data_IF_955662205807
#
_entry.id   IF_955662205807
#
_cell.length_a   1.000
_cell.length_b   1.000
_cell.length_c   1.000
_cell.angle_alpha   90.00
_cell.angle_beta   90.00
_cell.angle_gamma   90.00
#
_symmetry.space_group_name_H-M   'P 1'
#
loop_
_entity.id
_entity.type
_entity.pdbx_description
1 polymer ?
#
# COMPACT_ATOMS: atom_id res chain seq x y z
N UNK A 1 2.26 -27.10 -44.21
CA UNK A 1 2.91 -26.76 -43.85
C UNK A 1 1.99 -26.47 -41.98
N UNK A 2 2.63 -26.34 -41.16
CA UNK A 2 2.23 -26.16 -39.81
C UNK A 2 3.32 -24.93 -39.57
N UNK A 3 2.81 -23.73 -39.18
CA UNK A 3 3.04 -22.42 -38.89
C UNK A 3 3.60 -22.74 -37.02
N UNK A 4 4.69 -23.05 -37.12
CA UNK A 4 5.50 -22.97 -35.94
C UNK A 4 5.44 -21.85 -34.80
N UNK A 5 4.31 -21.16 -34.61
CA UNK A 5 4.08 -20.04 -33.83
C UNK A 5 5.38 -19.65 -32.61
N UNK A 6 6.13 -19.08 -33.09
CA UNK A 6 7.12 -18.39 -31.90
C UNK A 6 6.79 -18.24 -30.87
N UNK A 7 7.80 -18.78 -29.33
CA UNK A 7 7.33 -17.98 -28.23
C UNK A 7 6.56 -16.60 -28.22
N UNK A 8 5.82 -16.45 -28.31
CA UNK A 8 5.01 -15.11 -27.69
C UNK A 8 5.87 -14.12 -26.64
N UNK A 9 6.56 -13.30 -26.52
CA UNK A 9 7.04 -12.70 -25.55
C UNK A 9 5.90 -11.86 -24.76
N UNK A 10 5.69 -12.58 -24.06
CA UNK A 10 5.04 -11.99 -22.63
C UNK A 10 5.07 -11.26 -22.59
N UNK A 11 4.00 -9.73 -22.60
CA UNK A 11 3.95 -8.98 -22.39
C UNK A 11 4.09 -8.22 -21.15
N UNK A 12 4.87 -7.66 -20.54
CA UNK A 12 5.21 -6.99 -19.05
C UNK A 12 4.62 -6.30 -19.04
N UNK A 13 2.98 -6.66 -17.83
CA UNK A 13 1.68 -6.49 -17.34
C UNK A 13 2.39 -5.87 -16.10
N UNK A 14 1.84 -4.66 -15.85
CA UNK A 14 1.24 -3.87 -14.34
C UNK A 14 0.23 -2.95 -14.47
N UNK A 15 -0.34 -3.00 -13.25
CA UNK A 15 -1.90 -2.35 -13.30
C UNK A 15 -1.56 -2.03 -11.88
N UNK A 16 -2.32 -1.00 -11.57
CA UNK A 16 -2.21 -0.03 -10.32
C UNK A 16 -4.27 -0.28 -10.04
N UNK A 17 -4.63 -0.84 -8.84
CA UNK A 17 -5.48 -1.10 -8.46
C UNK A 17 -6.08 -0.50 -7.26
N UNK A 18 -7.22 0.26 -7.28
CA UNK A 18 -7.66 0.53 -5.82
C UNK A 18 -8.50 -0.61 -5.47
N UNK A 19 -7.88 -0.94 -4.28
CA UNK A 19 -8.87 -2.18 -4.09
C UNK A 19 -9.37 -2.01 -2.85
N UNK A 20 -11.08 -2.06 -3.07
CA UNK A 20 -11.91 -2.05 -2.05
C UNK A 20 -12.09 -2.46 -0.80
N UNK A 21 -12.59 -2.43 -0.02
CA UNK A 21 -13.04 -2.86 1.41
C UNK A 21 -13.27 -4.62 1.00
N UNK A 22 -13.23 -5.45 1.50
CA UNK A 22 -13.86 -7.02 2.10
C UNK A 22 -13.27 -7.58 0.63
N UNK A 23 -11.94 -7.28 0.32
CA UNK A 23 -11.15 -8.26 -0.98
C UNK A 23 -9.89 -8.48 -0.64
N UNK A 24 -9.45 -9.62 -0.86
CA UNK A 24 -8.44 -10.38 -0.64
C UNK A 24 -7.36 -10.13 -1.42
N UNK A 25 -6.07 -9.69 -0.75
CA UNK A 25 -4.75 -9.12 -1.90
C UNK A 25 -4.23 -10.82 -2.63
N UNK A 26 -5.26 -11.59 -3.12
CA UNK A 26 -5.04 -12.77 -3.98
C UNK A 26 -5.81 -13.20 -4.96
N UNK A 27 -5.96 -13.73 -6.11
CA UNK A 27 -6.71 -14.38 -7.08
C UNK A 27 -7.57 -15.47 -6.52
N UNK A 28 -6.73 -16.50 -5.90
CA UNK A 28 -7.68 -17.81 -5.77
C UNK A 28 -8.40 -17.49 -4.56
N UNK A 29 -10.10 -17.48 -4.29
CA UNK A 29 -10.99 -17.62 -2.95
C UNK A 29 -10.36 -18.28 -2.04
N UNK A 30 -10.38 -18.04 -1.05
CA UNK A 30 -10.70 -18.17 0.79
C UNK A 30 -11.60 -19.07 0.79
N UNK A 31 -11.48 -20.45 1.20
CA UNK A 31 -12.06 -21.33 1.93
C UNK A 31 -13.22 -21.30 3.23
N UNK A 32 -14.42 -20.57 3.34
CA UNK A 32 -15.27 -20.30 4.11
C UNK A 32 -14.97 -18.99 4.30
N UNK A 33 -14.14 -18.21 3.48
CA UNK A 33 -14.12 -16.84 3.92
C UNK A 33 -15.44 -15.90 3.35
N UNK A 34 -15.48 -15.01 4.51
CA UNK A 34 -16.55 -13.93 3.55
C UNK A 34 -16.21 -12.81 2.46
N UNK A 35 -14.69 -12.96 2.04
CA UNK A 35 -14.34 -11.73 1.68
C UNK A 35 -13.82 -12.29 -0.24
N UNK A 36 -14.19 -11.20 -0.88
CA UNK A 36 -14.06 -11.48 -1.88
C UNK A 36 -12.79 -11.69 -2.50
N UNK A 37 -12.08 -12.17 -3.56
CA UNK A 37 -11.05 -12.09 -4.23
C UNK A 37 -10.40 -10.74 -5.25
N UNK A 38 -9.08 -11.08 -5.48
CA UNK A 38 -8.93 -10.12 -6.89
C UNK A 38 -9.11 -10.43 -8.33
N UNK A 39 -9.61 -12.02 -8.28
CA UNK A 39 -10.59 -12.77 -9.74
C UNK A 39 -11.74 -11.60 -9.73
N UNK A 40 -12.53 -11.38 -8.91
CA UNK A 40 -13.80 -10.39 -8.98
C UNK A 40 -13.78 -8.87 -9.90
N UNK A 41 -12.43 -8.43 -9.74
CA UNK A 41 -12.29 -7.14 -9.93
C UNK A 41 -11.47 -7.40 -11.34
N UNK A 42 -10.13 -8.06 -11.41
CA UNK A 42 -9.58 -7.85 -12.35
C UNK A 42 -9.63 -9.47 -12.97
N UNK A 43 -9.34 -9.19 -14.65
CA UNK A 43 -9.21 -10.11 -15.55
C UNK A 43 -8.21 -10.66 -16.33
N UNK A 44 -7.10 -9.97 -15.89
CA UNK A 44 -6.01 -9.91 -16.73
C UNK A 44 -5.14 -10.62 -16.49
N UNK A 45 -3.91 -11.89 -17.24
CA UNK A 45 -4.05 -13.34 -17.51
C UNK A 45 -3.01 -13.03 -16.42
N UNK A 46 -1.77 -13.84 -15.66
CA UNK A 46 -0.50 -13.85 -15.88
C UNK A 46 0.02 -12.66 -14.54
N UNK A 47 -0.67 -11.68 -13.86
CA UNK A 47 -0.59 -10.95 -13.08
C UNK A 47 -0.39 -11.54 -11.52
N UNK A 48 -0.02 -10.51 -10.43
CA UNK A 48 -0.07 -11.10 -9.49
C UNK A 48 0.41 -9.82 -8.39
N UNK A 49 -0.19 -9.99 -7.03
CA UNK A 49 0.09 -8.52 -6.21
C UNK A 49 1.02 -8.71 -5.67
N UNK A 50 1.87 -6.90 -5.96
CA UNK A 50 3.16 -7.21 -5.48
C UNK A 50 3.28 -5.99 -4.04
N UNK A 51 3.03 -6.91 -3.15
CA UNK A 51 2.40 -6.91 -1.77
C UNK A 51 1.20 -7.17 -1.58
N UNK A 52 0.83 -6.59 -0.28
CA UNK A 52 -0.47 -7.06 0.34
C UNK A 52 -1.09 -6.03 1.05
N UNK A 53 -2.46 -5.80 1.06
CA UNK A 53 -3.83 -4.80 1.83
C UNK A 53 -4.58 -6.51 2.29
N UNK A 54 -4.60 -6.20 3.79
CA UNK A 54 -5.50 -6.77 4.13
C UNK A 54 -7.35 -6.80 3.61
N UNK A 55 -7.69 -7.48 4.08
CA UNK A 55 -9.40 -7.86 3.51
C UNK A 55 -9.98 -6.14 3.52
N UNK A 56 -9.91 -5.67 5.53
CA UNK A 56 -10.68 -4.95 5.77
C UNK A 56 -9.51 -3.52 5.33
N UNK A 57 -8.44 -3.34 4.41
CA UNK A 57 -7.77 -2.34 4.13
C UNK A 57 -8.05 -2.10 2.89
N UNK A 58 -7.95 -0.94 2.36
CA UNK A 58 -8.20 -0.30 1.09
C UNK A 58 -7.02 0.45 0.29
N UNK A 59 -7.22 0.62 -0.40
CA UNK A 59 -6.52 2.07 -1.41
C UNK A 59 -5.18 1.12 -2.67
N UNK A 60 -4.19 1.64 -2.93
CA UNK A 60 -3.49 1.25 -3.80
C UNK A 60 -2.82 0.15 -3.68
N UNK A 61 -2.93 -1.08 -4.60
CA UNK A 61 -2.82 -2.07 -5.23
C UNK A 61 -1.63 -2.31 -6.03
N UNK A 62 -0.77 -2.93 -6.21
CA UNK A 62 0.21 -2.88 -7.57
C UNK A 62 -0.53 -4.28 -7.89
N UNK A 63 -0.07 -4.51 -9.03
CA UNK A 63 -0.07 -6.07 -9.95
C UNK A 63 0.43 -6.20 -10.84
N UNK A 64 1.29 -6.99 -11.04
CA UNK A 64 2.65 -7.22 -11.78
C UNK A 64 2.57 -8.81 -12.34
N UNK A 65 3.35 -8.98 -14.10
CA UNK A 65 3.37 -10.36 -14.48
C UNK A 65 5.08 -10.47 -14.38
N UNK A 66 5.52 -9.38 -13.52
CA UNK A 66 7.12 -9.32 -13.46
C UNK A 66 7.30 -9.82 -11.97
N UNK A 67 7.89 -10.95 -11.84
CA UNK A 67 8.17 -11.81 -10.72
C UNK A 67 9.18 -11.04 -9.34
N UNK A 68 10.49 -9.97 -10.50
CA UNK A 68 11.81 -9.25 -9.91
C UNK A 68 11.12 -8.22 -9.22
N UNK A 69 9.61 -7.29 -10.07
CA UNK A 69 9.36 -6.08 -9.63
C UNK A 69 8.39 -6.69 -8.37
N UNK A 70 7.77 -7.63 -7.76
CA UNK A 70 7.54 -7.74 -6.97
C UNK A 70 8.27 -8.10 -5.66
N UNK A 71 8.98 -8.82 -6.06
CA UNK A 71 10.48 -9.32 -5.19
C UNK A 71 10.65 -7.69 -4.37
N UNK A 72 11.07 -6.79 -5.65
CA UNK A 72 11.91 -5.56 -5.21
C UNK A 72 10.94 -4.53 -4.33
N UNK A 73 9.83 -4.59 -4.59
CA UNK A 73 8.68 -3.60 -3.37
C UNK A 73 7.92 -3.82 -2.18
N UNK A 74 8.26 -5.64 -2.24
CA UNK A 74 7.90 -6.49 -1.11
C UNK A 74 9.11 -6.49 -0.09
N UNK A 75 10.37 -6.84 -0.59
CA UNK A 75 11.51 -6.70 0.36
C UNK A 75 11.54 -5.63 1.01
N UNK A 76 12.07 -6.31 2.68
CA UNK A 76 12.15 -4.65 3.61
C UNK A 76 12.81 -3.95 3.50
N UNK A 77 14.32 -5.08 2.86
CA UNK A 77 15.62 -3.97 2.53
C UNK A 77 15.55 -2.80 1.73
N UNK A 78 14.41 -2.78 1.04
CA UNK A 78 14.38 -1.49 -0.04
C UNK A 78 13.60 -0.29 0.50
N UNK A 79 12.71 -0.52 1.34
CA UNK A 79 12.36 0.55 2.51
C UNK A 79 11.76 1.38 1.86
N UNK A 80 10.70 1.02 0.83
CA UNK A 80 10.08 1.61 -0.17
C UNK A 80 8.74 2.49 1.24
N UNK A 81 8.65 3.83 0.49
CA UNK A 81 7.61 4.16 1.40
C UNK A 81 6.46 4.33 1.32
N UNK A 82 5.44 3.88 2.15
CA UNK A 82 3.71 3.98 1.61
C UNK A 82 3.12 4.78 2.29
N UNK A 83 2.14 5.64 2.02
CA UNK A 83 1.85 6.51 2.42
C UNK A 83 0.05 5.82 2.93
N UNK A 84 -0.47 5.48 4.20
CA UNK A 84 -1.77 5.97 4.56
C UNK A 84 -2.85 6.43 4.98
N UNK A 85 -3.86 7.32 4.82
CA UNK A 85 -5.12 7.22 5.29
C UNK A 85 -5.84 6.64 5.92
N UNK A 86 -5.43 7.45 7.45
CA UNK A 86 -6.10 6.33 8.62
C UNK A 86 -7.51 7.17 9.21
N UNK A 87 -8.87 6.45 9.05
CA UNK A 87 -9.75 7.66 10.02
C UNK A 87 -9.01 6.63 11.40
N UNK A 88 -9.51 7.27 12.66
CA UNK A 88 -9.36 6.68 13.99
C UNK A 88 -10.57 6.92 15.09
N UNK A 89 -11.03 6.54 16.13
CA UNK A 89 -11.54 6.73 16.94
C UNK A 89 -10.79 8.15 17.61
N UNK A 90 -11.35 9.17 17.81
CA UNK A 90 -10.63 10.05 19.36
C UNK A 90 -10.03 11.41 18.07
N UNK A 91 -9.66 11.74 18.85
CA UNK A 91 -9.01 13.19 18.21
C UNK A 91 -7.25 13.31 18.61
N UNK A 92 -6.86 13.10 17.33
CA UNK A 92 -5.39 12.87 17.33
C UNK A 92 -4.38 14.19 17.58
N UNK A 93 -4.59 14.06 18.67
CA UNK A 93 -3.05 14.89 18.97
C UNK A 93 -1.49 15.09 18.84
N UNK A 94 -0.82 16.33 19.05
CA UNK A 94 0.76 16.02 18.74
C UNK A 94 1.57 15.09 20.05
N UNK A 95 1.26 14.45 20.54
CA UNK A 95 2.02 13.84 21.30
C UNK A 95 1.79 12.53 20.56
N UNK A 96 0.82 11.66 20.14
CA UNK A 96 0.42 10.48 19.93
C UNK A 96 0.90 10.92 18.48
N UNK A 97 1.08 12.00 17.64
CA UNK A 97 2.01 11.88 15.98
C UNK A 97 3.15 11.74 16.15
N UNK A 98 4.10 12.41 17.47
CA UNK A 98 5.36 12.53 17.81
C UNK A 98 5.75 10.97 18.08
N UNK A 99 4.92 10.44 19.27
CA UNK A 99 4.83 9.03 18.81
C UNK A 99 5.38 8.00 18.05
N UNK A 100 4.40 8.23 16.94
CA UNK A 100 4.37 7.47 15.91
C UNK A 100 5.61 7.90 15.26
N UNK A 101 5.85 8.98 15.06
CA UNK A 101 7.18 9.49 14.32
C UNK A 101 8.60 9.00 14.67
N UNK A 102 8.63 8.69 15.94
CA UNK A 102 9.72 7.84 17.01
C UNK A 102 9.62 6.54 16.77
N UNK A 103 8.90 5.93 16.97
CA UNK A 103 8.40 4.49 16.46
C UNK A 103 7.59 3.66 18.09
N UNK A 104 6.90 3.20 18.31
CA UNK A 104 6.27 2.13 18.85
C UNK A 104 6.44 1.06 19.12
N UNK A 105 6.36 0.11 20.41
CA UNK A 105 6.56 -1.14 20.47
C UNK A 105 5.00 -1.95 19.69
N UNK A 106 5.54 -2.82 18.81
CA UNK A 106 4.06 -3.41 18.45
C UNK A 106 5.04 -4.79 18.19
N UNK A 107 3.88 -6.22 19.29
CA UNK A 107 4.49 -6.97 19.03
C UNK A 107 6.04 -7.24 20.25
N UNK A 108 5.70 -6.58 20.76
CA UNK A 108 7.46 -6.44 21.44
C UNK A 108 8.51 -6.12 21.09
N UNK A 109 8.55 -5.26 19.36
CA UNK A 109 9.33 -4.87 19.37
C UNK A 109 9.04 -3.44 18.50
N UNK A 110 9.75 -2.52 18.75
CA UNK A 110 10.12 -1.14 17.99
C UNK A 110 9.93 -1.23 16.72
N UNK A 111 8.92 -0.03 15.97
CA UNK A 111 8.86 0.19 14.87
C UNK A 111 9.68 1.08 14.37
N UNK A 112 10.39 1.13 13.39
CA UNK A 112 11.84 2.29 12.29
C UNK A 112 10.36 3.45 12.80
N UNK A 113 11.28 4.59 12.74
CA UNK A 113 11.04 5.59 12.55
C UNK A 113 9.97 5.92 11.60
N UNK A 114 8.57 6.59 11.36
CA UNK A 114 7.69 7.02 10.62
C UNK A 114 7.49 8.25 10.28
N UNK A 115 6.51 9.02 9.40
CA UNK A 115 6.34 10.23 9.18
C UNK A 115 4.59 10.29 9.43
N UNK A 116 4.18 10.84 10.05
CA UNK A 116 2.89 11.13 10.72
C UNK A 116 2.21 12.84 11.12
N UNK A 117 0.71 12.71 10.34
CA UNK A 117 0.40 14.41 10.32
C UNK A 117 -0.92 14.20 10.33
N UNK A 118 -1.56 14.74 11.43
CA UNK A 118 -2.93 14.83 10.98
C UNK A 118 -3.46 15.38 9.79
N UNK A 119 -4.82 14.87 9.22
CA UNK A 119 -5.22 15.45 7.86
C UNK A 119 -6.86 15.94 8.86
N UNK A 120 -7.06 17.14 7.87
CA UNK A 120 -8.05 18.06 8.08
C UNK A 120 -8.56 18.52 6.80
N UNK A 121 -10.07 18.74 6.66
CA UNK A 121 -10.40 18.89 5.14
C UNK A 121 -11.80 20.07 5.94
N UNK A 122 -11.87 21.17 4.99
CA UNK A 122 -12.84 22.04 4.72
C UNK A 122 -14.14 21.72 5.24
N UNK A 123 -14.62 20.45 4.51
CA UNK A 123 -15.63 19.91 4.49
C UNK A 123 -15.48 18.17 4.59
N UNK A 124 -15.95 17.61 4.16
CA UNK A 124 -15.76 15.87 4.28
C UNK A 124 -14.15 15.42 3.60
N UNK A 125 -13.98 14.59 3.87
CA UNK A 125 -12.44 14.07 3.18
C UNK A 125 -12.65 13.49 1.70
N UNK A 126 -11.92 13.97 0.53
CA UNK A 126 -12.22 13.53 -0.69
C UNK A 126 -12.13 12.29 -0.94
N UNK A 127 -12.47 11.88 -0.35
CA UNK A 127 -12.62 9.67 -0.50
C UNK A 127 -14.41 9.45 -0.66
N UNK A 128 -14.60 8.26 -1.41
CA UNK A 128 -16.20 8.01 -1.70
C UNK A 128 -16.03 7.31 -0.06
N UNK A 129 -17.58 7.22 0.00
CA UNK A 129 -18.05 6.37 1.15
C UNK A 129 -17.90 5.19 1.34
N UNK A 130 -17.01 4.41 2.51
CA UNK A 130 -16.65 3.14 2.06
C UNK A 130 -18.03 2.18 2.51
N UNK A 131 -18.13 1.03 1.26
CA UNK A 131 -18.83 0.34 1.37
C UNK A 131 -18.33 -1.35 1.97
N UNK A 132 -19.15 -1.75 3.10
CA UNK A 132 -20.08 -0.98 3.97
C UNK A 132 -19.77 -0.08 4.29
N UNK A 133 -20.61 0.72 5.01
CA UNK A 133 -20.35 2.48 5.82
C UNK A 133 -19.13 1.98 7.35
N UNK A 134 -18.22 3.00 7.55
CA UNK A 134 -18.14 2.37 9.08
C UNK A 134 -19.25 2.85 9.72
N UNK A 135 -18.94 1.97 11.42
CA UNK A 135 -19.69 2.01 12.48
C UNK A 135 -19.18 3.00 13.59
N UNK A 136 -19.78 4.17 13.40
CA UNK A 136 -19.49 5.28 14.50
C UNK A 136 -20.08 4.59 15.52
N UNK A 137 -18.85 5.23 16.66
CA UNK A 137 -19.87 5.19 18.13
C UNK A 137 -20.28 6.75 18.22
N UNK A 138 -21.92 7.13 18.52
CA UNK A 138 -22.43 8.45 18.50
C UNK A 138 -21.52 9.32 19.48
N UNK A 139 -21.08 8.84 20.62
CA UNK A 139 -20.30 9.68 21.64
C UNK A 139 -18.52 9.84 21.58
N UNK A 140 -17.79 9.12 20.64
CA UNK A 140 -16.33 9.08 20.01
C UNK A 140 -16.15 9.82 19.16
N UNK A 141 -15.51 11.31 18.87
CA UNK A 141 -15.30 11.42 17.74
C UNK A 141 -14.35 10.96 16.90
N UNK A 142 -14.39 11.06 16.07
CA UNK A 142 -13.41 10.94 14.75
C UNK A 142 -12.66 11.58 13.93
N UNK A 143 -11.51 11.58 13.48
CA UNK A 143 -10.44 12.17 13.04
C UNK A 143 -9.20 11.41 11.75
N UNK A 144 -9.07 12.27 11.41
CA UNK A 144 -7.98 11.35 9.97
C UNK A 144 -6.61 11.73 10.28
N UNK A 145 -5.55 11.13 10.14
CA UNK A 145 -3.86 10.77 9.96
C UNK A 145 -3.51 10.48 8.97
N UNK A 146 -2.34 11.05 8.43
CA UNK A 146 -1.69 10.27 7.68
C UNK A 146 -0.02 9.75 8.08
N UNK A 147 0.01 8.45 7.44
CA UNK A 147 1.16 8.05 8.09
C UNK A 147 1.66 6.99 6.86
N UNK A 148 2.79 7.29 7.33
CA UNK A 148 4.28 6.76 6.45
C UNK A 148 5.22 6.06 6.90
N UNK A 149 4.97 5.11 6.19
CA UNK A 149 5.74 3.52 6.42
C UNK A 149 6.92 3.36 5.19
N UNK A 150 7.90 3.03 5.81
CA UNK A 150 9.54 1.73 4.99
C UNK A 150 9.32 0.58 5.54
N UNK A 151 8.57 0.06 6.29
CA UNK A 151 8.29 -1.16 6.66
C UNK A 151 7.08 -1.98 6.63
N UNK A 152 7.00 -3.15 6.77
CA UNK A 152 5.60 -3.51 6.51
C UNK A 152 5.22 -5.20 7.30
N UNK A 153 5.26 -4.98 8.67
CA UNK A 153 4.68 -5.91 9.67
C UNK A 153 3.16 -6.10 9.38
N UNK A 154 2.96 -6.94 9.77
CA UNK A 154 1.69 -7.76 9.95
C UNK A 154 0.63 -6.63 10.52
N UNK A 155 -0.47 -6.42 9.77
CA UNK A 155 -1.14 -4.62 10.14
C UNK A 155 -0.82 -3.71 11.10
N UNK A 156 0.64 -3.38 11.13
CA UNK A 156 1.30 -2.65 11.38
C UNK A 156 0.69 -1.24 11.48
N UNK A 157 0.22 -0.57 10.62
CA UNK A 157 -0.48 0.49 10.68
C UNK A 157 -1.51 0.56 11.91
N UNK A 158 -2.55 -0.20 11.55
CA UNK A 158 -3.38 -0.79 12.53
C UNK A 158 -2.82 -0.72 14.07
N UNK A 159 -1.99 -1.49 14.01
CA UNK A 159 -1.31 -1.31 15.34
C UNK A 159 -0.35 -0.30 16.01
N UNK A 160 0.10 0.48 15.32
CA UNK A 160 0.82 1.34 15.56
C UNK A 160 -0.36 2.56 16.00
N UNK A 161 -1.49 2.24 15.50
CA UNK A 161 -2.23 4.10 15.68
C UNK A 161 -3.05 3.09 16.86
N UNK A 162 -3.45 1.53 17.64
CA UNK A 162 -3.98 1.17 18.45
C UNK A 162 -2.83 1.62 19.44
N UNK A 163 -1.69 1.48 19.25
CA UNK A 163 -0.91 1.84 20.44
C UNK A 163 -0.26 2.90 21.07
N UNK A 164 -1.00 3.96 20.49
CA UNK A 164 -1.04 5.59 20.84
C UNK A 164 -2.37 5.55 21.07
N UNK A 165 -3.41 4.85 21.23
CA UNK A 165 -4.78 5.14 21.76
C UNK A 165 -5.39 5.63 20.75
N UNK A 166 -5.90 4.96 19.35
CA UNK A 166 -5.85 5.85 18.42
C UNK A 166 -6.28 4.13 17.57
N UNK A 167 -8.03 3.41 18.23
CA UNK A 167 -8.00 2.70 16.93
C UNK A 167 -8.94 2.88 15.93
N UNK A 168 -8.00 1.91 14.95
CA UNK A 168 -8.37 2.14 13.41
C UNK A 168 -10.43 2.06 12.93
N UNK A 169 -10.70 2.80 11.49
CA UNK A 169 -11.88 2.86 11.60
C UNK A 169 -11.88 2.38 10.19
N UNK A 170 -10.76 2.94 9.67
CA UNK A 170 -11.07 2.99 8.14
C UNK A 170 -9.31 3.14 7.92
N UNK A 171 -8.75 1.84 7.13
CA UNK A 171 -7.39 2.10 6.45
C UNK A 171 -7.04 2.09 4.74
N UNK A 172 -6.67 3.52 4.63
CA UNK A 172 -6.74 3.49 2.69
C UNK A 172 -5.15 3.77 2.74
N UNK A 173 -4.13 3.16 1.65
CA UNK A 173 -3.19 2.86 1.26
C UNK A 173 -2.88 3.81 -0.10
N UNK A 174 -2.79 5.33 0.17
CA UNK A 174 -2.89 6.54 -0.73
C UNK A 174 -1.72 6.07 -2.26
N UNK A 175 -0.34 5.90 -1.30
CA UNK A 175 0.43 5.87 -2.43
C UNK A 175 2.22 4.81 -2.08
N UNK A 176 2.89 4.66 -3.22
CA UNK A 176 3.99 4.18 -2.75
C UNK A 176 4.72 5.07 -3.33
N UNK A 177 6.26 5.06 -3.04
CA UNK A 177 7.19 5.51 -3.09
C UNK A 177 7.93 4.83 -3.86
N UNK A 178 8.50 5.27 -5.14
CA UNK A 178 9.74 3.88 -5.30
C UNK A 178 11.31 4.67 -5.74
N UNK A 179 11.24 5.52 -4.54
CA UNK A 179 12.55 6.10 -3.76
C UNK A 179 13.61 6.41 -5.43
N UNK A 180 12.92 7.15 -6.27
CA UNK A 180 13.28 7.36 -7.57
C UNK A 180 13.71 8.95 -7.19
N UNK A 181 13.37 9.84 -6.37
CA UNK A 181 13.01 11.31 -6.58
C UNK A 181 11.81 11.82 -7.19
N UNK A 182 11.07 11.00 -7.87
CA UNK A 182 9.85 11.64 -8.89
C UNK A 182 8.90 11.60 -7.34
N UNK A 183 7.62 11.98 -7.72
CA UNK A 183 6.20 11.56 -7.40
C UNK A 183 5.53 10.35 -7.24
N UNK A 184 5.59 9.85 -5.78
CA UNK A 184 5.36 8.73 -5.80
C UNK A 184 3.83 8.08 -6.78
N UNK A 185 3.46 6.54 -7.20
CA UNK A 185 2.14 6.34 -7.59
C UNK A 185 1.56 6.18 -6.26
N UNK A 186 -0.24 6.49 -6.69
CA UNK A 186 -0.35 7.03 -6.16
C UNK A 186 -2.59 6.31 -6.87
N UNK A 187 -3.15 6.87 -5.94
CA UNK A 187 -4.48 6.55 -6.45
C UNK A 187 -5.02 7.76 -7.16
N UNK A 188 -4.84 8.48 -7.85
CA UNK A 188 -5.09 9.77 -8.51
C UNK A 188 -5.98 9.40 -9.76
N UNK A 189 -7.51 9.81 -9.64
CA UNK A 189 -8.35 8.82 -10.92
C UNK A 189 -9.14 7.91 -10.59
N UNK A 190 -8.48 6.38 -10.16
CA UNK A 190 -9.11 5.35 -9.57
C UNK A 190 -10.59 5.36 -8.32
N UNK A 191 -11.55 5.01 -8.90
CA UNK A 191 -12.34 4.78 -8.20
C UNK A 191 -12.83 3.42 -7.47
N UNK A 192 -13.38 3.14 -6.25
CA UNK A 192 -12.80 1.59 -4.86
C UNK A 192 -13.44 0.47 -6.24
N UNK A 193 -12.50 -0.36 -6.84
CA UNK A 193 -12.55 -1.50 -7.56
C UNK A 193 -11.94 -1.45 -9.11
N UNK A 194 -11.64 -0.15 -9.32
CA UNK A 194 -11.36 0.11 -10.47
C UNK A 194 -9.78 -0.29 -10.88
N UNK A 195 -9.04 -0.22 -11.82
CA UNK A 195 -7.42 -0.49 -12.00
C UNK A 195 -7.71 0.35 -13.63
N UNK A 196 -6.22 0.49 -13.73
CA UNK A 196 -5.18 1.11 -14.89
C UNK A 196 -4.21 0.60 -15.29
N UNK A 197 -3.75 0.16 -16.61
CA UNK A 197 -2.01 0.02 -16.86
C UNK A 197 -1.42 0.47 -16.18
N UNK A 198 -0.11 1.18 -16.16
CA UNK A 198 0.17 1.62 -15.80
C UNK A 198 1.44 2.40 -17.42
N UNK A 199 0.97 3.89 -17.11
CA UNK A 199 1.91 4.72 -18.51
C UNK A 199 3.33 4.53 -18.39
N UNK A 200 3.59 4.72 -19.86
CA UNK A 200 4.89 4.77 -20.55
C UNK A 200 5.75 5.51 -19.34
N UNK A 201 5.71 6.35 -18.90
CA UNK A 201 7.04 6.79 -17.93
C UNK A 201 6.57 6.28 -16.57
N UNK A 202 5.81 5.75 -15.94
CA UNK A 202 5.81 4.27 -15.00
C UNK A 202 6.21 3.62 -14.97
N UNK A 203 5.80 3.05 -16.37
CA UNK A 203 6.65 1.16 -16.99
C UNK A 203 8.39 1.88 -16.99
N UNK A 204 8.73 2.75 -17.39
CA UNK A 204 10.16 2.98 -17.51
C UNK A 204 10.80 3.33 -16.27
N UNK A 205 10.02 4.02 -15.07
CA UNK A 205 10.85 3.90 -13.93
C UNK A 205 10.57 2.77 -13.15
N UNK A 206 9.70 1.65 -12.95
CA UNK A 206 9.25 -0.11 -12.64
C UNK A 206 10.83 -0.43 -13.37
N UNK A 207 11.15 -0.42 -14.56
CA UNK A 207 11.94 -0.94 -15.34
C UNK A 207 13.16 -0.59 -14.40
N UNK A 208 13.54 1.05 -14.22
CA UNK A 208 14.70 1.32 -13.56
C UNK A 208 15.15 0.84 -12.24
N UNK A 209 14.30 0.49 -11.61
CA UNK A 209 13.87 0.08 -10.37
C UNK A 209 14.16 -1.54 -10.33
N UNK A 210 13.95 -2.27 -11.58
CA UNK A 210 14.85 -3.71 -11.38
C UNK A 210 15.70 -3.57 -11.66
N UNK A 211 16.53 -2.79 -12.63
CA UNK A 211 17.73 -3.08 -13.08
C UNK A 211 18.35 -2.34 -12.39
N UNK A 212 18.03 -1.49 -10.75
CA UNK A 212 19.24 -0.17 -10.20
C UNK A 212 19.85 -1.53 -9.12
N UNK A 213 20.84 -1.55 -9.32
CA UNK A 213 22.17 -2.34 -8.04
C UNK A 213 21.69 -1.09 -7.28
N UNK A 214 21.11 -1.14 -6.42
CA UNK A 214 20.94 -0.50 -5.35
C UNK A 214 22.16 -0.72 -4.07
N UNK A 215 23.49 0.22 -4.55
CA UNK A 215 24.79 0.28 -3.65
C UNK A 215 23.78 0.19 -2.11
N UNK A 216 24.48 -0.91 -0.90
CA UNK A 216 24.12 -0.90 -0.17
C UNK A 216 24.85 -0.25 1.25
N UNK A 217 24.14 0.43 2.06
CA UNK A 217 24.07 1.43 2.71
C UNK A 217 25.50 1.21 3.69
N UNK A 218 26.89 1.05 3.30
CA UNK A 218 27.75 0.57 3.97
C UNK A 218 28.68 0.37 3.20
N UNK A 219 29.16 0.63 1.88
CA UNK A 219 30.54 0.58 1.15
C UNK A 219 30.77 1.96 1.37
N UNK A 220 30.83 2.99 1.59
CA UNK A 220 31.64 4.26 2.00
C UNK A 220 32.32 4.56 2.49
N UNK A 221 32.94 3.39 3.49
CA UNK A 221 34.11 3.50 4.25
C UNK A 221 34.79 2.38 4.69
N UNK A 222 35.53 2.20 2.84
CA UNK A 222 36.98 1.46 3.35
C UNK A 222 37.83 1.69 1.96
N UNK A 223 38.08 3.04 1.87
CA UNK A 223 39.00 3.46 1.19
C UNK A 223 39.99 4.87 1.62
N UNK A 224 40.57 4.53 2.77
CA UNK A 224 41.30 5.65 3.36
C UNK A 224 42.51 4.91 4.02
#
# INVERSE_FOLDING_TARGET
>A
CQSVEGPRKRRLTTLLLHKPYGVLSQFTPETGSRWGCLADLVRVPDVYAAGRLDADSEGLLLLTSQGRLQQRLTNPRFSHWRSYWIQVEGSVTQDQLQSLRTGVIVQGKTTRPAKARSLTWANTPPLPERDPPIRYRANIPTSWLELQLCEGRNRQARRMTAAVGLPTLRLMRRSIDLMDGQTPLDLDGLAPGEWREVNAAEQKRLLRLINSRRRQPGEARRRG
#
